data_IF_561751074915
#
_entry.id   IF_561751074915
#
_cell.length_a   1.000
_cell.length_b   1.000
_cell.length_c   1.000
_cell.angle_alpha   90.00
_cell.angle_beta   90.00
_cell.angle_gamma   90.00
#
_symmetry.space_group_name_H-M   'P 1'
#
loop_
_entity.id
_entity.type
_entity.pdbx_description
1 polymer ?
#
# COMPACT_ATOMS: atom_id res chain seq x y z
N UNK A 1 -14.89 7.71 17.01
CA UNK A 1 -13.83 8.00 16.25
C UNK A 1 -13.41 10.30 16.48
N UNK A 2 -14.27 10.50 16.53
CA UNK A 2 -13.97 12.19 16.53
C UNK A 2 -13.51 12.46 17.59
N UNK A 3 -13.50 12.18 18.78
CA UNK A 3 -13.36 12.07 19.99
C UNK A 3 -12.09 12.08 20.62
N UNK A 4 -11.56 10.59 20.07
CA UNK A 4 -10.38 10.38 19.64
C UNK A 4 -9.07 11.17 19.17
N UNK A 5 -9.77 11.67 17.71
CA UNK A 5 -9.24 13.14 17.19
C UNK A 5 -9.20 14.26 17.48
N UNK A 6 -9.61 14.36 18.63
CA UNK A 6 -9.59 15.58 19.40
C UNK A 6 -8.99 15.44 20.49
N UNK A 7 -8.84 14.52 21.70
CA UNK A 7 -8.04 14.10 22.45
C UNK A 7 -6.66 14.35 21.72
N UNK A 8 -6.16 13.29 20.92
CA UNK A 8 -5.21 13.90 19.89
C UNK A 8 -4.42 14.94 19.52
N UNK A 9 -5.32 15.88 19.56
CA UNK A 9 -4.60 17.13 18.73
C UNK A 9 -4.59 16.32 16.76
N UNK A 10 -5.32 15.41 16.16
CA UNK A 10 -4.83 15.22 15.23
C UNK A 10 -5.74 15.98 13.81
N UNK A 11 -5.24 16.49 13.32
CA UNK A 11 -6.24 17.05 11.97
C UNK A 11 -6.22 16.27 10.89
N UNK A 12 -5.25 14.78 10.61
CA UNK A 12 -5.47 14.44 9.26
C UNK A 12 -6.65 13.40 9.13
N UNK A 13 -6.49 12.58 8.35
CA UNK A 13 -7.73 11.48 8.11
C UNK A 13 -8.13 10.34 9.33
N UNK A 14 -9.29 10.32 9.40
CA UNK A 14 -9.95 9.31 10.67
C UNK A 14 -9.24 7.80 10.26
N UNK A 15 -9.05 7.47 8.95
CA UNK A 15 -8.39 6.00 8.65
C UNK A 15 -7.36 5.86 8.78
N UNK A 16 -6.61 7.10 9.37
CA UNK A 16 -5.07 6.79 9.90
C UNK A 16 -5.09 6.52 11.32
N UNK A 17 -5.94 7.23 12.31
CA UNK A 17 -6.30 6.81 13.82
C UNK A 17 -6.72 5.38 13.06
N UNK A 18 -7.66 5.35 12.64
CA UNK A 18 -8.31 3.33 13.00
C UNK A 18 -7.09 2.50 12.61
N UNK A 19 -6.07 3.09 11.96
CA UNK A 19 -5.65 1.78 11.25
C UNK A 19 -4.11 1.58 12.47
N UNK A 20 -3.76 3.16 12.73
CA UNK A 20 -2.76 3.34 14.98
C UNK A 20 -3.58 3.00 15.70
N UNK A 21 -4.82 2.09 15.90
CA UNK A 21 -5.23 1.47 16.95
C UNK A 21 -5.31 0.38 17.01
N UNK A 22 -4.66 -0.53 15.61
CA UNK A 22 -4.65 -1.81 15.62
C UNK A 22 -3.28 -1.98 16.41
N UNK A 23 -2.49 -0.97 15.72
CA UNK A 23 -1.03 -0.78 15.67
C UNK A 23 -0.51 -1.05 17.25
N UNK A 24 -1.52 -0.23 18.19
CA UNK A 24 -1.13 -0.12 19.43
C UNK A 24 -2.34 -0.54 20.39
N UNK A 25 -2.89 -1.14 19.93
CA UNK A 25 -3.73 -2.24 21.15
C UNK A 25 -3.68 -2.10 22.38
N UNK A 26 -2.52 -2.26 22.67
CA UNK A 26 -1.78 -2.82 23.87
C UNK A 26 -0.75 -1.95 24.37
N UNK A 27 -0.49 -1.21 23.87
CA UNK A 27 0.33 0.26 24.16
C UNK A 27 0.12 1.40 25.03
N UNK A 28 0.47 1.91 25.81
CA UNK A 28 -0.24 2.92 26.39
C UNK A 28 -0.55 3.90 25.05
N UNK A 29 -2.02 5.40 26.16
CA UNK A 29 -1.84 6.18 25.17
C UNK A 29 -0.81 7.17 24.70
N UNK A 30 0.01 7.33 25.37
CA UNK A 30 0.95 8.51 24.73
C UNK A 30 2.21 7.62 23.45
N UNK A 31 2.16 6.19 23.71
CA UNK A 31 2.96 5.93 22.77
C UNK A 31 2.17 5.88 21.21
N UNK A 32 0.55 5.60 21.90
CA UNK A 32 -0.33 5.91 20.54
C UNK A 32 -0.29 7.53 20.07
N UNK A 33 0.12 8.53 20.88
CA UNK A 33 -0.20 9.74 19.95
C UNK A 33 1.43 10.14 19.78
N UNK A 34 2.26 9.69 20.28
CA UNK A 34 3.88 9.88 19.65
C UNK A 34 3.96 9.46 17.99
N UNK A 35 3.18 7.98 18.02
CA UNK A 35 3.16 7.54 16.66
C UNK A 35 2.43 8.22 16.08
N UNK A 36 1.15 8.53 16.35
CA UNK A 36 0.42 9.16 15.12
C UNK A 36 0.94 10.48 15.10
N UNK A 37 2.07 11.25 15.50
CA UNK A 37 2.46 12.83 15.04
C UNK A 37 4.06 12.64 14.29
N UNK A 38 4.52 11.24 14.63
CA UNK A 38 5.34 10.84 13.90
C UNK A 38 5.36 10.70 12.34
N UNK A 39 6.68 11.97 11.95
CA UNK A 39 6.64 12.13 10.33
C UNK A 39 7.32 10.76 9.86
N UNK A 40 6.31 10.30 8.31
CA UNK A 40 6.29 9.03 7.85
C UNK A 40 7.77 8.87 6.98
N UNK A 41 8.80 8.10 7.74
CA UNK A 41 10.24 8.07 7.34
C UNK A 41 10.26 7.64 5.40
N UNK A 42 9.31 7.41 4.73
CA UNK A 42 8.88 7.02 4.10
C UNK A 42 7.77 7.50 2.87
N UNK A 43 7.77 8.27 2.02
CA UNK A 43 6.69 8.75 1.43
C UNK A 43 6.50 7.67 0.25
N UNK A 44 5.27 6.43 0.65
CA UNK A 44 5.00 5.55 -0.66
C UNK A 44 4.23 6.97 -1.75
N UNK A 45 4.82 6.87 -3.34
CA UNK A 45 3.95 7.39 -4.19
C UNK A 45 2.60 7.28 -4.18
N UNK A 46 1.75 6.37 -3.14
CA UNK A 46 0.55 6.32 -3.15
C UNK A 46 -0.09 4.99 -4.43
N UNK A 47 -1.12 4.94 -4.59
CA UNK A 47 -1.77 4.21 -5.73
C UNK A 47 -1.58 5.01 -6.63
N UNK A 48 -0.66 4.78 -7.64
CA UNK A 48 -0.30 5.29 -8.65
C UNK A 48 -1.53 5.11 -9.85
N UNK A 49 -2.39 5.47 -10.92
CA UNK A 49 -2.84 5.44 -11.90
C UNK A 49 -2.20 4.28 -12.75
N UNK A 50 -2.28 3.12 -12.99
CA UNK A 50 -2.33 2.49 -14.27
C UNK A 50 -2.57 3.33 -15.44
N UNK A 51 -0.92 2.92 -15.94
CA UNK A 51 -0.79 2.73 -17.79
C UNK A 51 -0.87 2.41 -18.40
N UNK A 52 -2.40 1.87 -18.69
CA UNK A 52 -3.20 0.92 -19.44
C UNK A 52 -2.37 1.09 -21.13
N UNK A 53 -2.13 2.48 -21.54
CA UNK A 53 -1.72 2.57 -22.88
C UNK A 53 -0.25 2.00 -22.93
N UNK A 54 0.33 2.11 -22.00
CA UNK A 54 1.96 1.95 -21.84
C UNK A 54 1.81 0.42 -21.51
N UNK A 55 1.31 -0.15 -20.80
CA UNK A 55 1.07 -1.84 -20.98
C UNK A 55 0.98 -2.30 -22.01
N UNK A 56 -0.23 -2.18 -22.43
CA UNK A 56 -0.82 -2.10 -23.77
C UNK A 56 0.60 -2.55 -25.34
N UNK A 57 1.30 -1.11 -25.56
CA UNK A 57 2.11 -0.69 -26.00
C UNK A 57 3.32 -2.21 -26.21
N UNK A 58 3.43 -2.45 -24.40
CA UNK A 58 4.67 -3.50 -23.93
C UNK A 58 3.97 -5.03 -24.41
N UNK A 59 3.00 -5.26 -24.15
CA UNK A 59 2.23 -6.15 -23.86
C UNK A 59 2.18 -6.53 -25.99
N UNK A 60 1.85 -5.75 -27.15
CA UNK A 60 2.12 -5.65 -27.99
C UNK A 60 3.58 -6.45 -28.93
N UNK A 61 4.69 -5.42 -27.85
CA UNK A 61 5.68 -5.75 -28.39
C UNK A 61 5.83 -7.12 -27.82
N UNK A 62 6.34 -7.68 -26.84
CA UNK A 62 6.25 -9.13 -26.37
C UNK A 62 5.58 -10.06 -27.18
N UNK A 63 4.83 -9.91 -27.70
CA UNK A 63 3.66 -10.64 -28.18
C UNK A 63 4.05 -10.46 -29.93
N UNK A 64 4.78 -9.40 -30.40
CA UNK A 64 5.37 -9.52 -31.89
C UNK A 64 7.14 -10.41 -31.90
N UNK A 65 7.64 -10.05 -30.53
CA UNK A 65 8.54 -10.90 -30.47
C UNK A 65 8.68 -12.25 -30.12
N UNK A 66 7.41 -12.57 -30.04
CA UNK A 66 7.50 -14.31 -29.97
C UNK A 66 7.61 -14.54 -27.94
N UNK A 67 7.71 -13.99 -27.18
CA UNK A 67 8.25 -13.86 -26.67
C UNK A 67 6.82 -14.48 -25.19
N UNK A 68 5.23 -14.06 -25.62
CA UNK A 68 4.33 -14.18 -25.36
C UNK A 68 3.52 -15.73 -24.92
N UNK A 69 4.85 -16.71 -24.86
CA UNK A 69 4.41 -18.42 -24.83
C UNK A 69 3.92 -18.54 -23.39
N UNK A 70 4.67 -17.99 -22.58
CA UNK A 70 4.62 -17.74 -20.93
C UNK A 70 2.89 -17.71 -20.14
N UNK A 71 2.25 -16.95 -21.52
CA UNK A 71 0.88 -16.23 -21.07
C UNK A 71 -0.17 -17.71 -21.24
N UNK A 72 -0.05 -18.06 -22.04
CA UNK A 72 -0.52 -19.84 -21.97
C UNK A 72 0.36 -20.72 -21.55
N UNK A 73 1.07 -20.40 -20.68
CA UNK A 73 1.78 -21.56 -19.61
C UNK A 73 1.15 -22.56 -18.65
N UNK A 74 0.91 -23.49 -18.39
CA UNK A 74 -0.22 -23.96 -17.45
C UNK A 74 1.21 -24.95 -16.17
N UNK A 75 2.43 -24.24 -16.84
CA UNK A 75 3.15 -25.39 -16.42
C UNK A 75 3.59 -24.17 -14.67
N UNK A 76 3.36 -24.66 -13.66
CA UNK A 76 3.57 -24.00 -11.97
C UNK A 76 5.05 -23.69 -11.31
N UNK A 77 5.08 -22.24 -11.52
CA UNK A 77 6.69 -22.25 -10.45
C UNK A 77 6.29 -22.31 -9.61
N UNK A 78 7.03 -23.38 -9.01
CA UNK A 78 7.14 -23.82 -7.53
C UNK A 78 7.76 -22.60 -6.97
N UNK A 79 7.30 -21.50 -6.14
CA UNK A 79 7.52 -20.43 -5.25
C UNK A 79 8.14 -21.14 -3.98
N UNK A 80 9.71 -21.35 -4.40
CA UNK A 80 10.58 -21.40 -3.54
C UNK A 80 10.22 -21.27 -1.85
N UNK A 81 9.83 -21.66 -0.80
CA UNK A 81 9.65 -20.68 0.60
C UNK A 81 10.70 -21.28 1.35
#
# INVERSE_FOLDING_TARGET
>A
MIMLKLKAGYRGPLLTIKRLIHTCLYEPFTFFVQTLHRKPHHSSRGRRKVDYERIYQKTVRQVLAGEAGYLNDVTYDPLVH
#
